data_IF_196064172338
#
_entry.id   IF_196064172338
#
_cell.length_a   1.000
_cell.length_b   1.000
_cell.length_c   1.000
_cell.angle_alpha   90.00
_cell.angle_beta   90.00
_cell.angle_gamma   90.00
#
_symmetry.space_group_name_H-M   'P 1'
#
loop_
_entity.id
_entity.type
_entity.pdbx_description
1 polymer ?
#
# COMPACT_ATOMS: atom_id res chain seq x y z
N UNK A 1 -36.14 1.44 -27.69
CA UNK A 1 -35.73 1.39 -26.56
C UNK A 1 -36.32 0.61 -25.38
N UNK A 2 -36.00 -0.94 -24.68
CA UNK A 2 -36.62 -1.56 -23.67
C UNK A 2 -35.69 -1.01 -22.80
N UNK A 3 -36.67 -0.74 -21.86
CA UNK A 3 -36.36 -0.72 -20.32
C UNK A 3 -35.05 -1.47 -19.60
N UNK A 4 -34.88 -2.76 -20.34
CA UNK A 4 -33.75 -3.55 -20.09
C UNK A 4 -32.47 -3.05 -20.68
N UNK A 5 -32.57 -2.34 -21.73
CA UNK A 5 -31.15 -2.13 -21.98
C UNK A 5 -30.90 -0.42 -21.36
N UNK A 6 -31.73 -0.22 -20.18
CA UNK A 6 -31.51 0.85 -19.69
C UNK A 6 -30.55 -0.02 -18.16
N UNK A 7 -29.80 -1.10 -18.09
CA UNK A 7 -29.26 -1.70 -17.19
C UNK A 7 -27.95 -0.75 -16.73
N UNK A 8 -27.80 -0.23 -15.40
CA UNK A 8 -26.79 0.76 -14.96
C UNK A 8 -25.06 -0.78 -14.80
N UNK A 9 -25.44 -1.88 -14.85
CA UNK A 9 -24.22 -2.66 -14.14
C UNK A 9 -23.18 -2.47 -14.72
N UNK A 10 -22.82 -1.90 -16.16
CA UNK A 10 -21.62 -1.97 -17.25
C UNK A 10 -20.81 -0.68 -16.60
N UNK A 11 -21.41 0.10 -15.77
CA UNK A 11 -21.36 1.97 -15.93
C UNK A 11 -19.74 2.40 -15.64
N UNK A 12 -19.56 1.57 -14.92
CA UNK A 12 -17.64 1.48 -14.58
C UNK A 12 -16.74 0.94 -15.55
N UNK A 13 -17.08 0.48 -16.46
CA UNK A 13 -16.68 0.08 -17.81
C UNK A 13 -15.71 1.14 -18.37
N UNK A 14 -16.78 1.86 -19.08
CA UNK A 14 -16.30 3.10 -19.64
C UNK A 14 -16.02 4.01 -19.17
N UNK A 15 -15.84 4.17 -17.61
CA UNK A 15 -15.38 5.22 -16.60
C UNK A 15 -13.96 4.78 -16.44
N UNK A 16 -13.65 3.71 -16.57
CA UNK A 16 -12.10 2.79 -15.95
C UNK A 16 -11.19 2.79 -17.44
N UNK A 17 -12.06 2.54 -18.23
CA UNK A 17 -11.29 2.16 -19.81
C UNK A 17 -11.42 3.67 -20.64
N UNK A 18 -10.09 4.14 -20.71
CA UNK A 18 -10.66 5.23 -21.52
C UNK A 18 -10.38 5.20 -22.71
N UNK A 19 -9.89 4.23 -24.09
CA UNK A 19 -10.03 4.17 -25.57
C UNK A 19 -11.47 3.50 -25.76
N UNK A 20 -12.37 4.15 -26.22
CA UNK A 20 -13.39 4.06 -26.77
C UNK A 20 -13.12 2.84 -27.90
N UNK A 21 -14.33 2.34 -28.25
CA UNK A 21 -14.40 1.36 -29.38
C UNK A 21 -13.55 1.97 -30.94
N UNK A 22 -13.97 3.47 -31.14
CA UNK A 22 -13.70 3.81 -32.05
C UNK A 22 -11.75 3.90 -32.23
N UNK A 23 -11.32 4.51 -30.62
CA UNK A 23 -9.91 4.85 -31.03
C UNK A 23 -9.23 3.41 -30.67
N UNK A 24 -9.72 2.25 -30.27
CA UNK A 24 -9.14 0.67 -30.22
C UNK A 24 -9.37 0.23 -31.53
N UNK A 25 -10.33 0.74 -32.86
CA UNK A 25 -10.25 0.14 -34.10
C UNK A 25 -8.67 0.87 -34.51
N UNK A 26 -9.16 2.35 -34.40
CA UNK A 26 -7.75 3.11 -34.98
C UNK A 26 -6.73 2.46 -34.51
N UNK A 27 -6.30 2.19 -33.18
CA UNK A 27 -4.78 1.74 -32.90
C UNK A 27 -4.41 0.71 -33.21
N UNK A 28 -5.37 -0.56 -32.95
CA UNK A 28 -5.38 -1.79 -33.80
C UNK A 28 -4.96 -1.79 -35.56
N UNK A 29 -5.75 -0.68 -36.36
CA UNK A 29 -5.36 -0.69 -37.63
C UNK A 29 -3.65 -0.33 -37.86
N UNK A 30 -3.54 0.86 -36.78
CA UNK A 30 -2.02 1.68 -36.77
C UNK A 30 -1.14 0.02 -36.51
N UNK A 31 -1.56 -0.70 -35.32
CA UNK A 31 -0.29 -1.86 -35.06
C UNK A 31 -1.23 -3.04 -36.33
N UNK A 32 -1.79 -3.12 -36.92
CA UNK A 32 -1.53 -4.01 -38.21
C UNK A 32 -2.47 -5.31 -37.83
N UNK A 33 -3.46 -4.95 -36.85
CA UNK A 33 -4.49 -5.93 -36.40
C UNK A 33 -5.81 -5.71 -36.74
N UNK A 34 -6.66 -6.90 -36.58
CA UNK A 34 -8.46 -6.83 -36.57
C UNK A 34 -9.15 -6.78 -35.83
N UNK A 35 -8.20 -6.95 -34.65
CA UNK A 35 -9.19 -7.46 -33.66
C UNK A 35 -8.42 -7.43 -32.05
N UNK A 36 -8.43 -7.47 -31.03
CA UNK A 36 -8.00 -7.70 -29.14
C UNK A 36 -7.06 -9.05 -29.46
N UNK A 37 -8.15 -9.91 -29.96
CA UNK A 37 -7.92 -10.78 -29.93
C UNK A 37 -6.67 -11.64 -30.68
N UNK A 38 -7.01 -11.16 -32.10
CA UNK A 38 -5.58 -11.18 -33.09
C UNK A 38 -4.39 -11.00 -32.35
N UNK A 39 -4.75 -9.31 -31.54
CA UNK A 39 -3.29 -9.02 -31.13
C UNK A 39 -2.60 -9.93 -29.38
N UNK A 40 -3.70 -10.22 -28.89
CA UNK A 40 -3.50 -11.66 -27.94
C UNK A 40 -3.24 -12.82 -28.23
N UNK A 41 -3.56 -13.34 -29.29
CA UNK A 41 -2.93 -14.28 -30.04
C UNK A 41 -1.54 -14.02 -30.15
N UNK A 42 -0.97 -13.33 -30.67
CA UNK A 42 0.05 -13.05 -30.80
C UNK A 42 1.34 -12.51 -29.64
N UNK A 43 0.71 -11.60 -28.97
CA UNK A 43 1.13 -11.92 -28.11
C UNK A 43 1.63 -12.49 -26.37
N UNK A 44 0.47 -12.86 -26.04
CA UNK A 44 0.58 -14.31 -25.49
C UNK A 44 0.83 -15.27 -25.57
N UNK A 45 1.95 -16.14 -24.91
CA UNK A 45 2.19 -17.48 -25.67
C UNK A 45 1.15 -18.60 -25.43
N UNK A 46 0.64 -19.11 -26.60
CA UNK A 46 -0.78 -19.80 -26.55
C UNK A 46 -0.28 -21.18 -25.33
N UNK A 47 0.93 -21.44 -24.75
CA UNK A 47 1.22 -22.69 -23.73
C UNK A 47 0.13 -21.87 -22.30
N UNK A 48 0.47 -20.67 -22.46
CA UNK A 48 0.48 -20.00 -21.06
C UNK A 48 -1.21 -19.02 -21.16
N UNK A 49 -1.81 -19.25 -22.21
CA UNK A 49 -3.21 -18.29 -21.99
C UNK A 49 -4.43 -19.24 -21.86
N UNK A 50 -4.72 -18.36 -20.55
CA UNK A 50 -6.07 -19.31 -19.98
C UNK A 50 -7.12 -19.58 -21.09
N UNK A 51 -7.58 -20.28 -21.54
CA UNK A 51 -8.64 -20.72 -22.19
C UNK A 51 -9.94 -20.63 -21.30
N UNK A 52 -10.29 -21.29 -19.56
CA UNK A 52 -11.28 -21.27 -18.83
C UNK A 52 -11.85 -19.97 -18.91
N UNK A 53 -13.33 -19.91 -18.85
CA UNK A 53 -14.22 -18.78 -18.81
C UNK A 53 -14.09 -18.23 -17.05
N UNK A 54 -13.78 -17.43 -16.17
CA UNK A 54 -14.05 -16.82 -15.33
C UNK A 54 -15.21 -17.17 -14.58
N UNK A 55 -15.74 -18.02 -14.42
CA UNK A 55 -17.56 -17.53 -14.05
C UNK A 55 -17.88 -17.82 -12.56
N UNK A 56 -16.69 -17.83 -11.75
CA UNK A 56 -16.86 -17.90 -10.44
C UNK A 56 -16.70 -16.36 -9.90
N UNK A 57 -15.95 -15.65 -10.68
CA UNK A 57 -15.82 -13.78 -10.43
C UNK A 57 -17.63 -13.21 -10.75
N UNK A 58 -18.64 -13.94 -11.24
CA UNK A 58 -19.92 -13.38 -11.04
C UNK A 58 -20.16 -11.93 -12.35
N UNK A 59 -21.20 -11.48 -12.50
CA UNK A 59 -21.13 -10.35 -13.26
C UNK A 59 -20.92 -8.85 -12.45
N UNK A 60 -20.54 -7.56 -13.62
CA UNK A 60 -20.22 -6.78 -13.05
C UNK A 60 -21.60 -5.98 -11.99
N UNK A 61 -21.31 -5.48 -11.29
CA UNK A 61 -22.34 -4.30 -10.49
C UNK A 61 -22.12 -3.05 -10.70
N UNK A 62 -23.29 -2.09 -10.46
CA UNK A 62 -23.53 -0.94 -10.79
C UNK A 62 -22.44 -0.14 -9.41
N UNK A 63 -21.67 0.87 -9.95
CA UNK A 63 -21.15 1.91 -9.01
C UNK A 63 -21.76 1.76 -7.44
N UNK A 64 -22.72 2.66 -7.50
CA UNK A 64 -24.11 2.56 -6.81
C UNK A 64 -24.65 1.13 -5.72
N UNK A 65 -24.49 0.00 -6.57
CA UNK A 65 -24.87 -1.21 -6.14
C UNK A 65 -23.86 -1.32 -5.13
N UNK A 66 -22.46 -1.24 -5.89
CA UNK A 66 -20.98 -1.67 -4.80
C UNK A 66 -21.09 -1.02 -3.56
N UNK A 67 -21.31 0.15 -3.72
CA UNK A 67 -21.33 0.81 -2.02
C UNK A 67 -22.37 0.86 -1.53
N UNK A 68 -23.04 -0.03 -1.96
CA UNK A 68 -24.20 -0.57 -1.08
C UNK A 68 -24.32 -1.56 -0.49
N UNK A 69 -23.52 -2.42 -1.33
CA UNK A 69 -23.37 -3.72 -0.62
C UNK A 69 -21.67 -3.50 0.63
N UNK A 70 -20.68 -2.75 0.03
CA UNK A 70 -19.58 -2.26 0.69
C UNK A 70 -20.36 -1.98 2.32
N UNK A 71 -21.59 -0.78 2.34
CA UNK A 71 -21.75 -0.22 3.44
C UNK A 71 -22.72 -1.46 4.30
N UNK A 72 -23.15 -2.11 3.34
CA UNK A 72 -23.99 -3.23 4.65
C UNK A 72 -22.72 -4.32 4.98
N UNK A 73 -22.01 -4.27 4.55
CA UNK A 73 -20.46 -5.25 5.12
C UNK A 73 -19.90 -4.26 6.23
N UNK A 74 -19.46 -3.22 5.51
CA UNK A 74 -18.99 -2.63 7.01
C UNK A 74 -19.72 -2.35 8.21
N UNK A 75 -20.99 -2.11 8.01
CA UNK A 75 -22.21 -1.79 8.95
C UNK A 75 -22.32 -3.09 10.35
N UNK A 76 -21.34 -4.35 10.13
CA UNK A 76 -21.43 -5.49 10.91
C UNK A 76 -20.20 -4.82 11.58
N UNK A 77 -19.26 -4.23 11.42
CA UNK A 77 -18.19 -3.74 12.52
C UNK A 77 -18.43 -2.87 13.49
N UNK A 78 -18.17 -3.21 14.62
CA UNK A 78 -18.28 -2.25 15.77
C UNK A 78 -17.45 -1.47 16.26
N UNK A 79 -17.49 -0.14 16.22
CA UNK A 79 -16.83 0.76 16.80
C UNK A 79 -16.56 1.22 18.03
N UNK A 80 -15.47 0.85 18.80
CA UNK A 80 -15.61 0.90 20.15
C UNK A 80 -14.43 1.78 20.43
N UNK A 81 -14.47 2.59 21.84
CA UNK A 81 -13.23 3.19 22.37
C UNK A 81 -12.57 2.35 22.59
N UNK A 82 -11.42 2.12 21.48
CA UNK A 82 -10.29 0.75 22.02
C UNK A 82 -9.10 1.88 23.11
N UNK A 83 -9.03 1.09 24.07
CA UNK A 83 -7.32 1.36 24.73
C UNK A 83 -6.64 -0.10 24.92
N UNK A 84 -6.84 -0.52 24.04
CA UNK A 84 -5.45 -2.08 23.59
C UNK A 84 -4.36 -0.91 23.87
N UNK A 85 -3.86 -0.08 22.84
CA UNK A 85 -2.65 0.54 22.72
C UNK A 85 -1.66 -0.40 21.98
N UNK A 86 -1.26 -0.75 22.54
CA UNK A 86 0.35 -1.84 21.43
C UNK A 86 0.35 -1.64 19.91
N UNK A 87 0.68 -0.09 20.26
CA UNK A 87 1.32 0.71 19.20
C UNK A 87 0.30 1.38 18.19
N UNK A 88 -0.98 1.53 18.70
CA UNK A 88 -2.23 1.93 17.96
C UNK A 88 -2.92 2.81 18.84
N UNK A 89 -2.78 4.15 18.53
CA UNK A 89 -3.80 4.80 19.23
C UNK A 89 -4.44 5.71 18.77
N UNK A 90 -6.06 5.97 19.00
CA UNK A 90 -7.44 6.56 18.41
C UNK A 90 -7.00 7.94 18.21
N UNK A 91 -7.11 8.78 17.17
CA UNK A 91 -6.53 10.19 17.25
C UNK A 91 -7.63 10.84 16.61
N UNK A 92 -7.80 12.29 16.48
CA UNK A 92 -8.05 13.31 16.07
C UNK A 92 -7.83 13.62 14.40
N UNK A 93 -7.79 13.08 13.65
CA UNK A 93 -7.52 13.52 12.13
C UNK A 93 -8.57 15.00 11.74
N UNK A 94 -7.66 16.11 11.53
CA UNK A 94 -8.09 17.09 11.75
C UNK A 94 -8.92 17.61 10.32
N UNK A 95 -10.17 17.76 9.89
CA UNK A 95 -10.84 17.57 9.38
C UNK A 95 -10.38 18.80 8.24
N UNK A 96 -9.77 19.26 8.16
CA UNK A 96 -9.29 20.03 6.74
C UNK A 96 -8.37 19.36 6.20
N UNK A 97 -7.41 18.83 6.83
CA UNK A 97 -6.29 17.49 6.46
C UNK A 97 -7.11 16.28 5.53
N UNK A 98 -8.21 15.84 6.48
CA UNK A 98 -9.11 14.57 5.55
C UNK A 98 -9.72 15.13 4.15
N UNK A 99 -9.84 16.21 4.59
CA UNK A 99 -10.96 16.83 3.16
C UNK A 99 -10.22 17.10 2.07
N UNK A 100 -8.86 17.75 2.21
CA UNK A 100 -8.15 18.47 1.14
C UNK A 100 -6.73 17.68 1.26
N UNK A 101 -6.38 17.04 1.49
CA UNK A 101 -5.34 15.66 1.16
C UNK A 101 -5.91 14.28 1.21
N UNK A 102 -6.48 13.94 2.73
CA UNK A 102 -6.86 12.31 2.05
C UNK A 102 -7.69 12.10 1.04
N UNK A 103 -8.79 12.90 0.73
CA UNK A 103 -9.86 12.44 0.00
C UNK A 103 -9.64 13.39 -1.27
N UNK A 104 -8.62 13.65 -1.43
CA UNK A 104 -8.04 14.66 -2.66
C UNK A 104 -7.83 13.57 -3.85
N UNK A 105 -7.57 13.70 -4.91
CA UNK A 105 -7.02 12.90 -5.82
C UNK A 105 -6.14 13.57 -6.49
N UNK A 106 -6.16 14.82 -5.69
CA UNK A 106 -4.36 15.55 -6.64
C UNK A 106 -3.53 15.22 -5.94
N UNK A 107 -3.52 14.61 -4.45
CA UNK A 107 -2.22 14.30 -3.33
C UNK A 107 -2.17 12.86 -3.32
N UNK A 108 -3.01 11.83 -3.83
CA UNK A 108 -3.13 10.44 -4.03
C UNK A 108 -2.97 9.59 -5.22
N UNK A 109 -3.22 10.71 -6.32
CA UNK A 109 -3.22 10.29 -7.77
C UNK A 109 -1.94 9.96 -8.15
N UNK A 110 -0.64 10.68 -7.59
CA UNK A 110 0.27 11.13 -8.21
C UNK A 110 1.46 9.82 -7.49
N UNK A 111 2.63 9.46 -8.36
CA UNK A 111 3.20 8.06 -7.69
C UNK A 111 4.95 9.01 -6.89
N UNK A 112 5.63 8.19 -6.91
CA UNK A 112 7.30 8.94 -6.68
C UNK A 112 7.52 10.21 -7.41
N UNK A 113 7.83 10.91 -6.39
CA UNK A 113 8.81 11.96 -7.24
C UNK A 113 9.61 12.19 -7.53
N UNK A 114 9.95 10.91 -8.97
CA UNK A 114 11.35 10.85 -9.79
C UNK A 114 11.17 12.24 -10.38
N UNK A 115 10.02 13.18 -10.90
CA UNK A 115 10.60 14.64 -11.52
C UNK A 115 10.50 15.78 -10.56
N UNK A 116 11.37 15.98 -10.22
CA UNK A 116 11.56 17.10 -8.48
C UNK A 116 10.30 18.21 -8.61
N UNK A 117 11.38 18.81 -10.21
CA UNK A 117 10.52 19.89 -10.33
C UNK A 117 9.14 19.97 -10.87
N UNK A 118 8.24 19.12 -10.86
CA UNK A 118 6.44 19.22 -10.65
C UNK A 118 6.26 17.78 -9.64
N UNK A 119 7.34 18.28 -8.41
CA UNK A 119 6.66 17.31 -6.76
C UNK A 119 7.24 17.62 -6.56
N UNK A 120 7.32 19.66 -6.18
CA UNK A 120 7.59 20.19 -5.12
C UNK A 120 6.72 20.19 -3.79
N UNK A 121 5.50 20.22 -4.08
CA UNK A 121 4.64 20.60 -2.66
C UNK A 121 4.64 19.41 -1.83
N UNK A 122 4.63 17.63 -2.57
CA UNK A 122 5.38 16.84 -1.62
C UNK A 122 6.27 16.31 -1.20
N UNK A 123 7.65 16.92 -2.15
CA UNK A 123 8.57 17.10 -1.50
C UNK A 123 8.76 18.23 -0.53
N UNK A 124 8.13 18.65 -0.30
CA UNK A 124 7.91 20.01 0.68
C UNK A 124 7.57 19.39 2.03
N UNK A 125 6.42 18.84 2.18
CA UNK A 125 5.71 18.10 2.72
C UNK A 125 6.25 16.88 3.37
N UNK A 126 7.41 16.36 2.72
CA UNK A 126 8.09 14.94 2.79
C UNK A 126 9.21 15.71 3.99
N UNK A 127 9.73 16.81 3.56
CA UNK A 127 10.86 17.70 4.23
C UNK A 127 10.24 17.49 5.90
N UNK A 128 8.87 18.84 5.66
CA UNK A 128 8.65 19.26 7.29
C UNK A 128 8.31 17.37 8.07
N UNK A 129 7.82 16.26 7.41
CA UNK A 129 8.32 15.39 7.83
C UNK A 129 9.44 14.86 8.50
N UNK A 130 10.11 14.93 7.81
CA UNK A 130 11.67 14.45 8.10
C UNK A 130 11.89 15.54 9.08
N UNK A 131 11.86 16.97 8.84
CA UNK A 131 11.63 17.62 10.50
C UNK A 131 11.57 17.65 11.82
N UNK A 132 10.21 17.65 11.22
CA UNK A 132 9.07 16.65 12.75
C UNK A 132 9.85 15.73 13.03
N UNK A 133 10.16 14.41 12.74
CA UNK A 133 11.09 13.35 13.31
C UNK A 133 12.28 13.33 13.94
N UNK A 134 13.17 14.20 12.74
CA UNK A 134 14.35 14.64 13.31
C UNK A 134 14.27 15.27 14.57
N UNK A 135 13.66 16.63 14.51
CA UNK A 135 13.54 17.29 16.26
C UNK A 135 12.54 17.10 17.21
N UNK A 136 11.93 15.91 17.16
CA UNK A 136 10.86 15.37 17.89
C UNK A 136 12.14 14.02 18.90
N UNK A 137 13.13 13.24 18.04
CA UNK A 137 14.11 12.52 18.58
C UNK A 137 15.43 12.70 19.05
N UNK A 138 15.34 14.37 18.62
CA UNK A 138 16.84 14.62 18.14
C UNK A 138 18.10 14.52 17.62
N UNK A 139 17.75 13.19 16.63
CA UNK A 139 18.38 12.71 15.69
C UNK A 139 19.09 14.09 15.01
N UNK A 140 20.08 13.55 13.84
CA UNK A 140 20.61 14.72 13.16
C UNK A 140 19.60 14.26 11.68
N UNK A 141 19.37 13.14 11.28
CA UNK A 141 18.69 12.49 10.18
C UNK A 141 17.29 11.89 9.73
N UNK A 142 16.40 11.75 9.41
CA UNK A 142 15.37 10.92 9.59
C UNK A 142 15.20 10.49 7.51
N UNK A 143 14.50 9.20 7.25
CA UNK A 143 14.01 9.24 6.12
C UNK A 143 12.55 9.64 5.87
N UNK A 144 12.12 9.85 4.36
CA UNK A 144 10.60 10.17 4.31
C UNK A 144 9.96 9.31 4.62
N UNK A 145 9.68 8.29 5.70
CA UNK A 145 9.09 7.12 6.57
C UNK A 145 9.56 5.48 5.73
N UNK A 146 8.83 4.94 6.94
CA UNK A 146 9.06 3.59 6.47
C UNK A 146 7.90 2.59 6.11
N UNK A 147 7.52 1.82 6.55
CA UNK A 147 6.14 0.91 6.46
C UNK A 147 5.55 0.47 7.62
N UNK A 148 5.83 0.24 8.97
CA UNK A 148 5.64 0.38 10.02
C UNK A 148 6.13 0.52 11.26
N UNK A 149 6.01 0.21 12.14
CA UNK A 149 7.11 0.30 13.53
C UNK A 149 7.68 -1.07 13.59
N UNK A 150 6.97 -2.51 13.66
CA UNK A 150 7.61 -3.80 13.21
C UNK A 150 8.88 -3.28 12.47
N UNK A 151 8.18 -3.08 10.97
CA UNK A 151 9.34 -3.46 10.08
C UNK A 151 10.88 -2.69 10.17
N UNK A 152 10.35 -1.28 10.47
CA UNK A 152 11.37 -0.09 11.05
C UNK A 152 12.33 -0.13 11.74
N UNK A 153 11.93 -1.24 13.00
CA UNK A 153 12.63 -1.72 14.29
C UNK A 153 13.31 -2.97 13.31
N UNK A 154 12.85 -3.74 12.30
CA UNK A 154 13.90 -4.57 11.86
C UNK A 154 15.05 -3.58 10.76
N UNK A 155 14.84 -3.15 9.93
CA UNK A 155 15.73 -2.12 9.39
C UNK A 155 16.63 -1.46 10.01
N UNK A 156 16.20 -0.95 11.51
CA UNK A 156 17.39 -0.79 12.19
C UNK A 156 18.22 -1.63 13.04
N UNK A 157 17.78 -3.29 12.78
CA UNK A 157 18.73 -3.93 13.39
C UNK A 157 19.95 -4.44 12.34
N UNK A 158 19.28 -4.28 11.13
CA UNK A 158 19.84 -4.75 9.74
C UNK A 158 20.90 -3.34 9.51
N UNK A 159 20.69 -1.75 9.76
CA UNK A 159 21.62 -1.21 10.37
C UNK A 159 22.93 -1.12 11.14
N UNK A 160 22.36 -1.50 12.40
CA UNK A 160 22.86 -1.92 13.64
C UNK A 160 24.19 -3.24 12.99
N UNK A 161 23.16 -3.98 12.65
CA UNK A 161 24.26 -5.45 11.90
C UNK A 161 25.71 -4.79 11.19
N UNK A 162 25.13 -3.72 10.46
CA UNK A 162 26.01 -3.68 8.71
C UNK A 162 26.65 -2.38 9.19
N UNK A 163 27.26 -1.71 10.20
CA UNK A 163 27.87 -0.98 11.25
C UNK A 163 28.88 -1.16 12.21
N UNK A 164 28.12 -2.67 12.47
CA UNK A 164 28.99 -3.70 13.82
C UNK A 164 30.73 -3.47 12.70
N UNK A 165 31.19 -3.33 13.97
CA UNK A 165 32.86 -3.67 13.53
C UNK A 165 33.49 -5.08 14.19
N UNK A 166 32.62 -5.50 15.00
CA UNK A 166 32.82 -7.27 15.85
C UNK A 166 32.26 -8.18 14.77
N UNK A 167 32.56 -9.50 15.57
CA UNK A 167 31.61 -10.43 14.86
C UNK A 167 30.69 -10.50 15.69
N UNK A 168 29.83 -10.43 16.20
CA UNK A 168 28.79 -10.15 16.92
C UNK A 168 27.22 -10.26 15.95
N UNK A 169 26.76 -11.29 16.32
CA UNK A 169 25.90 -12.35 15.61
C UNK A 169 24.48 -11.55 16.26
N UNK A 170 24.33 -11.23 17.65
CA UNK A 170 23.01 -11.34 18.74
C UNK A 170 22.66 -9.96 18.54
N UNK A 171 21.20 -10.21 18.76
CA UNK A 171 20.84 -8.67 19.00
C UNK A 171 19.70 -8.74 20.72
N UNK A 172 19.85 -7.84 21.43
CA UNK A 172 19.08 -7.97 22.40
C UNK A 172 17.84 -7.30 22.20
N UNK A 173 16.61 -7.25 22.53
CA UNK A 173 15.03 -7.06 21.89
C UNK A 173 14.43 -6.97 23.36
N UNK A 174 13.76 -5.80 24.14
CA UNK A 174 12.99 -5.66 25.07
C UNK A 174 12.08 -6.31 24.93
N UNK A 175 11.52 -6.98 26.43
CA UNK A 175 10.63 -8.09 26.36
C UNK A 175 9.14 -7.07 26.75
N UNK A 176 9.77 -5.73 26.52
CA UNK A 176 8.59 -5.06 26.79
C UNK A 176 7.61 -3.93 25.46
N UNK A 177 8.45 -4.28 24.64
CA UNK A 177 7.88 -4.13 23.17
C UNK A 177 7.16 -4.38 22.75
N UNK A 178 6.35 -3.79 21.79
CA UNK A 178 5.14 -4.52 21.69
C UNK A 178 5.27 -5.65 20.88
N UNK A 179 4.24 -6.70 21.36
CA UNK A 179 4.47 -8.76 20.98
C UNK A 179 4.89 -8.31 19.31
N UNK A 180 4.09 -8.10 18.43
CA UNK A 180 3.85 -8.21 16.99
C UNK A 180 5.47 -7.21 16.20
N UNK A 181 5.94 -6.38 17.27
CA UNK A 181 7.46 -5.74 16.50
C UNK A 181 8.81 -6.79 17.15
N UNK A 182 8.35 -7.47 18.44
CA UNK A 182 9.12 -8.65 18.60
C UNK A 182 9.20 -9.67 17.41
N UNK A 183 7.89 -10.21 17.03
CA UNK A 183 7.97 -11.02 16.14
C UNK A 183 8.24 -10.81 14.72
N UNK A 184 7.89 -9.80 14.15
CA UNK A 184 8.35 -9.18 13.04
C UNK A 184 10.33 -9.38 13.07
N UNK A 185 10.95 -8.92 13.95
CA UNK A 185 12.32 -8.62 14.56
C UNK A 185 12.58 -10.19 14.21
N UNK A 186 12.22 -11.28 14.95
CA UNK A 186 12.23 -12.33 14.77
C UNK A 186 12.47 -13.05 13.40
N UNK A 187 11.72 -12.96 12.60
CA UNK A 187 10.92 -13.05 11.57
C UNK A 187 12.41 -12.82 10.46
N UNK A 188 12.58 -11.30 10.31
CA UNK A 188 13.47 -10.76 9.93
C UNK A 188 14.93 -11.55 10.59
N UNK A 189 15.04 -11.55 11.48
CA UNK A 189 16.50 -12.02 11.82
C UNK A 189 16.55 -13.29 11.32
N UNK A 190 15.69 -14.60 11.43
CA UNK A 190 15.73 -15.86 11.05
C UNK A 190 16.69 -16.11 9.68
N UNK A 191 16.18 -15.64 8.40
CA UNK A 191 16.93 -15.98 7.04
C UNK A 191 18.25 -14.94 7.28
N UNK A 192 18.63 -14.61 8.13
CA UNK A 192 20.36 -14.09 8.35
C UNK A 192 21.10 -14.48 9.24
N UNK A 193 20.61 -15.63 9.82
CA UNK A 193 20.82 -16.14 10.60
C UNK A 193 21.80 -15.55 12.15
N UNK A 194 20.73 -14.45 12.20
CA UNK A 194 21.00 -13.70 13.29
C UNK A 194 20.46 -14.09 14.87
N UNK A 195 20.96 -13.88 15.76
CA UNK A 195 20.47 -14.09 17.13
C UNK A 195 19.77 -13.51 17.91
N UNK A 196 18.13 -13.94 17.76
CA UNK A 196 17.67 -12.18 19.04
C UNK A 196 17.72 -13.31 20.03
N UNK A 197 18.07 -12.47 21.19
CA UNK A 197 17.93 -12.32 22.65
C UNK A 197 16.84 -11.39 23.06
N UNK A 198 15.53 -12.54 23.77
CA UNK A 198 14.56 -11.24 24.06
C UNK A 198 14.73 -11.24 25.75
N UNK A 199 14.86 -9.56 26.58
CA UNK A 199 15.30 -9.68 27.72
C UNK A 199 15.60 -8.65 28.62
N UNK A 200 15.49 -8.01 29.47
CA UNK A 200 15.69 -6.62 29.82
C UNK A 200 17.11 -6.23 29.99
N UNK A 201 17.05 -5.18 28.78
CA UNK A 201 18.48 -4.51 28.23
C UNK A 201 19.09 -3.85 29.19
N UNK A 202 18.52 -3.58 30.62
CA UNK A 202 19.47 -2.72 31.59
C UNK A 202 19.99 -4.38 32.77
N UNK A 203 19.84 -5.46 32.38
CA UNK A 203 20.26 -6.88 32.59
C UNK A 203 21.13 -7.44 31.72
N UNK A 204 21.70 -6.39 30.84
CA UNK A 204 22.31 -7.34 30.19
C UNK A 204 23.60 -6.78 30.35
N UNK A 205 24.84 -7.74 30.57
CA UNK A 205 26.10 -7.80 31.11
C UNK A 205 27.13 -7.28 29.92
#
# INVERSE_FOLDING_TARGET
>A
MKIADLSPTNECIPLHIGPTDSDIHEMLKTLGFNSLDQMADKVIPAQIRTTHAYADVGNGISEHGLLNHLKQMVSKNKVYKNYIGMGYHDTITPTVIQRNIFENPVWYTAYTPYQPEISQGRLEALLNFQTMIADLNGMEIANASLLDEGTAAAEAMFMAHSLCKTKANAFVVSPDMHPHVIEVIGTRAEPLGFEMIVMDPAKYD
#
